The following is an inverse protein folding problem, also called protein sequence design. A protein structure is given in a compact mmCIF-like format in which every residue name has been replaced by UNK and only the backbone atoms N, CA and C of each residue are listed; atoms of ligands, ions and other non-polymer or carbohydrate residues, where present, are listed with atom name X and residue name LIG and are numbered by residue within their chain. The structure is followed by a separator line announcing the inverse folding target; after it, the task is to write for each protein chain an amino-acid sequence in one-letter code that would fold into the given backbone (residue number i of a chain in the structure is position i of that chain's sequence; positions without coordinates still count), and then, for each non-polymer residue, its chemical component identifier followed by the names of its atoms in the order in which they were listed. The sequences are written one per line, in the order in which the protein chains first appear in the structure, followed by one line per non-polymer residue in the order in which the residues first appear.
data_IF_022518931786
#
_entry.id   IF_022518931786
#
_cell.length_a   1.000
_cell.length_b   1.000
_cell.length_c   1.000
_cell.angle_alpha   90.00
_cell.angle_beta   90.00
_cell.angle_gamma   90.00
#
_symmetry.space_group_name_H-M   'P 1'
#
loop_
_entity.id
_entity.type
_entity.pdbx_description
1 polymer ?
#
# COMPACT_ATOMS: atom_id res chain seq x y z
N UNK A 1 10.76 -32.15 -24.22
CA UNK A 1 10.72 -30.84 -23.11
C UNK A 1 9.57 -29.98 -23.42
N UNK A 2 8.86 -30.53 -22.75
CA UNK A 2 7.21 -29.49 -23.10
C UNK A 2 7.38 -28.30 -22.59
N UNK A 3 6.97 -27.06 -22.87
CA UNK A 3 7.08 -25.88 -22.55
C UNK A 3 5.76 -25.64 -21.51
N UNK A 4 6.07 -25.25 -20.30
CA UNK A 4 5.02 -24.78 -19.57
C UNK A 4 4.34 -23.55 -19.98
N UNK A 5 3.50 -23.70 -20.59
CA UNK A 5 3.30 -22.50 -20.38
C UNK A 5 2.33 -21.59 -19.40
N UNK A 6 3.56 -20.48 -18.99
CA UNK A 6 3.33 -19.49 -18.15
C UNK A 6 1.80 -18.81 -17.89
N UNK A 7 0.47 -19.47 -17.67
CA UNK A 7 -0.53 -18.54 -17.66
C UNK A 7 -0.64 -17.66 -16.12
N UNK A 8 0.99 -16.50 -17.18
CA UNK A 8 0.64 -15.01 -15.56
C UNK A 8 -0.19 -14.34 -16.84
N UNK A 9 -1.43 -14.18 -15.95
CA UNK A 9 -2.65 -13.55 -16.40
C UNK A 9 -1.85 -12.47 -15.91
N UNK A 10 -1.58 -11.11 -16.54
CA UNK A 10 -1.31 -10.04 -16.58
C UNK A 10 -2.17 -8.59 -15.66
N UNK A 11 -1.98 -8.31 -14.70
CA UNK A 11 -2.85 -7.18 -13.56
C UNK A 11 -3.71 -6.77 -14.43
N UNK A 12 -4.56 -7.32 -14.60
CA UNK A 12 -5.94 -5.82 -15.46
C UNK A 12 -6.06 -4.91 -15.22
N UNK A 13 -5.64 -4.23 -15.92
CA UNK A 13 -6.29 -2.31 -15.50
C UNK A 13 -7.90 -2.04 -15.40
N UNK A 14 -7.78 -2.06 -13.51
CA UNK A 14 -8.94 -1.81 -13.44
C UNK A 14 -9.69 -0.71 -13.57
N UNK A 15 -10.64 -0.53 -14.40
CA UNK A 15 -11.12 0.80 -14.12
C UNK A 15 -12.46 0.47 -13.55
N UNK A 16 -12.83 1.60 -12.56
CA UNK A 16 -13.83 1.02 -11.71
C UNK A 16 -15.42 1.22 -12.46
N UNK A 17 -15.91 0.44 -12.09
CA UNK A 17 -17.32 0.37 -12.80
C UNK A 17 -18.90 0.73 -11.92
N UNK A 18 -19.89 0.41 -12.48
CA UNK A 18 -21.01 1.47 -11.92
C UNK A 18 -21.07 0.85 -10.42
N UNK A 19 -21.12 -0.51 -10.39
CA UNK A 19 -20.90 -1.40 -9.20
C UNK A 19 -20.49 -1.10 -8.04
N UNK A 20 -18.51 -1.13 -8.17
CA UNK A 20 -18.00 -0.17 -7.58
C UNK A 20 -17.84 0.84 -7.47
N UNK A 21 -18.41 2.22 -8.07
CA UNK A 21 -18.65 2.94 -7.67
C UNK A 21 -20.18 3.51 -6.69
N UNK A 22 -20.94 2.52 -6.24
CA UNK A 22 -22.02 2.69 -5.55
C UNK A 22 -21.73 1.81 -4.40
N UNK A 23 -20.61 1.18 -4.21
CA UNK A 23 -19.94 0.36 -3.54
C UNK A 23 -18.96 1.44 -2.42
N UNK A 24 -18.20 1.91 -3.31
CA UNK A 24 -17.13 3.37 -2.68
C UNK A 24 -18.01 4.22 -2.43
N UNK A 25 -18.93 5.07 -2.76
CA UNK A 25 -19.81 5.70 -1.93
C UNK A 25 -20.35 5.72 -0.83
N UNK A 26 -20.79 4.15 -0.90
CA UNK A 26 -21.60 3.71 0.44
C UNK A 26 -20.07 3.53 1.53
N UNK A 27 -19.21 2.73 1.00
CA UNK A 27 -17.89 3.17 2.25
C UNK A 27 -16.77 4.07 2.67
N UNK A 28 -17.12 5.37 1.30
CA UNK A 28 -16.83 6.58 2.14
C UNK A 28 -17.95 7.45 2.99
N UNK A 29 -19.32 7.20 2.85
CA UNK A 29 -20.00 7.19 3.74
C UNK A 29 -19.88 7.17 5.52
N UNK A 30 -19.63 5.98 4.95
CA UNK A 30 -19.92 5.13 6.94
C UNK A 30 -18.54 5.23 7.53
N UNK A 31 -17.59 5.75 6.62
CA UNK A 31 -16.28 6.17 7.10
C UNK A 31 -15.50 7.99 7.43
N UNK A 32 -16.19 8.75 7.01
CA UNK A 32 -16.38 9.84 6.57
C UNK A 32 -15.85 11.02 7.50
N UNK A 33 -15.65 10.69 8.59
CA UNK A 33 -15.48 11.14 10.07
C UNK A 33 -13.78 11.02 10.52
N UNK A 34 -13.16 9.42 9.54
CA UNK A 34 -11.98 9.26 8.97
C UNK A 34 -11.19 9.44 8.78
N UNK A 35 -11.76 9.77 8.00
CA UNK A 35 -11.33 10.52 6.54
C UNK A 35 -10.28 11.49 6.43
N UNK A 36 -9.09 11.32 5.25
CA UNK A 36 -8.24 12.00 5.06
C UNK A 36 -8.45 12.85 3.77
N UNK A 37 -7.82 14.06 3.38
CA UNK A 37 -7.99 14.60 1.62
C UNK A 37 -6.79 13.50 1.15
N UNK A 38 -5.90 13.14 1.88
CA UNK A 38 -4.54 12.40 0.75
C UNK A 38 -5.41 10.76 0.99
N UNK A 39 -6.29 9.84 1.81
CA UNK A 39 -6.26 8.68 1.66
C UNK A 39 -7.88 8.66 1.33
N UNK A 40 -8.71 9.48 1.28
CA UNK A 40 -10.19 9.73 0.26
C UNK A 40 -10.02 10.01 -1.47
N UNK A 41 -9.56 8.63 -2.04
CA UNK A 41 -9.51 8.51 -3.19
C UNK A 41 -10.41 7.20 -3.83
N UNK A 42 -11.10 7.31 -4.89
CA UNK A 42 -11.68 5.75 -5.17
C UNK A 42 -11.12 4.77 -4.98
N UNK A 43 -9.70 4.96 -5.49
CA UNK A 43 -8.72 3.44 -5.55
C UNK A 43 -8.68 3.01 -4.02
N UNK A 44 -7.89 3.91 -2.88
CA UNK A 44 -7.71 3.51 -1.88
C UNK A 44 -8.79 3.08 -1.31
N UNK A 45 -10.26 3.41 -1.37
CA UNK A 45 -11.75 2.67 -1.14
C UNK A 45 -11.78 1.17 -1.66
N UNK A 46 -11.74 1.27 -2.98
CA UNK A 46 -11.83 0.23 -3.62
C UNK A 46 -10.91 -0.82 -3.10
N UNK A 47 -9.86 -0.82 -3.25
CA UNK A 47 -8.87 -1.45 -2.66
C UNK A 47 -9.15 -2.26 -1.25
N UNK A 48 -9.77 -1.28 -0.19
CA UNK A 48 -10.54 -2.25 0.71
C UNK A 48 -11.66 -3.19 0.60
N UNK A 49 -12.23 -2.45 -0.75
CA UNK A 49 -13.31 -3.02 -1.17
C UNK A 49 -12.91 -4.60 -1.71
N UNK A 50 -11.94 -4.52 -2.00
CA UNK A 50 -11.59 -6.13 -3.35
C UNK A 50 -11.06 -7.17 -2.15
N UNK A 51 -10.15 -6.10 -1.23
CA UNK A 51 -9.23 -6.77 -0.49
C UNK A 51 -10.16 -7.52 0.81
N UNK A 52 -11.60 -7.30 0.99
CA UNK A 52 -12.32 -7.68 2.06
C UNK A 52 -13.40 -8.24 1.15
N UNK A 53 -13.86 -8.85 -0.19
CA UNK A 53 -14.90 -9.18 -0.98
C UNK A 53 -15.84 -8.15 -0.70
N UNK A 54 -15.80 -7.27 -0.45
CA UNK A 54 -16.97 -5.94 0.27
C UNK A 54 -17.71 -6.30 1.11
N UNK A 55 -17.17 -6.97 2.28
CA UNK A 55 -18.04 -7.32 3.37
C UNK A 55 -17.88 -6.13 4.41
N UNK A 56 -18.49 -5.38 4.36
CA UNK A 56 -18.97 -4.15 5.14
C UNK A 56 -18.76 -4.61 6.66
N UNK A 57 -19.46 -5.45 6.78
CA UNK A 57 -19.51 -5.47 8.65
C UNK A 57 -17.93 -6.01 9.01
N UNK A 58 -16.83 -6.23 8.04
CA UNK A 58 -15.87 -6.54 8.13
C UNK A 58 -14.88 -5.16 7.92
N UNK A 59 -15.13 -4.72 6.69
CA UNK A 59 -14.18 -3.26 6.25
C UNK A 59 -14.41 -2.53 6.93
N UNK A 60 -15.73 -1.61 7.37
CA UNK A 60 -16.02 -0.28 8.19
C UNK A 60 -15.29 -0.46 9.71
N UNK A 61 -15.24 -1.57 10.43
CA UNK A 61 -14.35 -1.41 11.90
C UNK A 61 -13.23 -1.33 11.36
N UNK A 62 -12.25 -1.90 10.82
CA UNK A 62 -11.01 -2.16 10.10
C UNK A 62 -10.37 -1.14 10.10
N UNK A 63 -11.23 -0.16 8.65
CA UNK A 63 -10.91 0.88 8.11
C UNK A 63 -11.03 2.15 8.95
N UNK A 64 -11.93 2.34 9.74
CA UNK A 64 -12.26 3.79 10.94
C UNK A 64 -10.66 3.02 11.88
N UNK A 65 -10.55 2.04 12.27
CA UNK A 65 -9.21 2.16 12.82
C UNK A 65 -8.20 2.16 12.16
N UNK A 66 -7.86 1.90 10.99
CA UNK A 66 -6.98 2.31 9.85
C UNK A 66 -6.48 3.71 9.91
N UNK A 67 -7.81 4.83 9.05
CA UNK A 67 -7.84 5.94 9.46
C UNK A 67 -7.66 6.59 10.44
N UNK A 68 -8.16 6.58 11.36
CA UNK A 68 -7.32 7.00 12.84
C UNK A 68 -6.18 6.35 13.36
N UNK A 69 -5.44 5.62 12.96
CA UNK A 69 -3.96 5.58 13.36
C UNK A 69 -3.20 5.94 12.09
N UNK A 70 -3.71 6.56 10.75
CA UNK A 70 -3.08 7.74 10.39
C UNK A 70 -2.80 8.59 10.59
N UNK A 71 -4.02 8.97 11.62
CA UNK A 71 -4.49 10.55 12.02
C UNK A 71 -3.27 11.06 13.31
N UNK A 72 -2.99 9.34 14.18
CA UNK A 72 -2.21 9.63 15.58
C UNK A 72 -0.94 10.65 14.81
N UNK A 73 0.14 10.17 16.47
CA UNK A 73 1.67 10.47 16.36
C UNK A 73 2.74 9.72 15.12
N UNK A 74 2.14 8.87 14.65
CA UNK A 74 2.62 8.18 13.41
C UNK A 74 2.20 8.92 11.88
N UNK A 75 1.61 9.93 11.57
CA UNK A 75 1.65 10.66 10.65
C UNK A 75 1.98 9.93 9.77
N UNK A 76 0.87 9.03 9.46
CA UNK A 76 1.57 8.06 8.37
C UNK A 76 0.97 8.97 6.79
N UNK A 77 -0.19 9.91 6.70
CA UNK A 77 -0.22 10.35 5.61
C UNK A 77 1.32 11.15 5.08
N UNK A 78 2.16 12.11 5.57
CA UNK A 78 3.21 12.89 5.79
C UNK A 78 4.54 11.78 5.78
N UNK A 79 4.66 10.66 6.38
CA UNK A 79 5.74 10.21 7.20
C UNK A 79 7.28 9.66 5.91
N UNK A 80 6.79 9.88 4.62
CA UNK A 80 7.49 9.60 3.28
C UNK A 80 7.70 11.00 3.17
N UNK A 81 7.43 12.19 3.84
CA UNK A 81 8.16 13.54 3.47
C UNK A 81 9.28 13.70 3.87
N UNK A 82 9.89 13.10 5.10
CA UNK A 82 10.88 13.07 5.57
C UNK A 82 11.81 12.14 5.16
N UNK A 83 12.98 12.15 5.16
CA UNK A 83 13.97 11.09 5.06
C UNK A 83 14.10 9.94 5.15
N UNK A 84 14.29 9.05 4.38
CA UNK A 84 14.49 7.17 5.23
C UNK A 84 15.74 7.17 6.06
N UNK A 85 15.35 7.20 7.13
CA UNK A 85 16.49 7.48 7.96
C UNK A 85 16.54 6.99 9.88
N UNK A 86 15.52 5.91 9.18
CA UNK A 86 15.33 5.17 10.63
C UNK A 86 16.62 4.21 10.73
N UNK A 87 17.24 4.40 12.44
CA UNK A 87 18.57 2.99 12.15
C UNK A 87 18.17 1.96 11.88
N UNK A 88 17.07 1.34 12.04
CA UNK A 88 16.62 -0.13 10.83
C UNK A 88 17.14 0.03 9.30
N UNK A 89 17.18 0.91 8.94
CA UNK A 89 17.72 1.36 7.56
C UNK A 89 18.77 0.92 6.92
N UNK A 90 19.49 1.41 8.30
CA UNK A 90 21.26 0.77 7.93
C UNK A 90 21.61 -0.77 7.96
N UNK A 91 20.60 -1.44 8.27
CA UNK A 91 20.55 -2.95 8.34
C UNK A 91 19.70 -3.35 7.41
N UNK A 92 18.69 -2.70 7.11
CA UNK A 92 17.92 -3.05 5.90
C UNK A 92 17.76 -1.98 4.66
N UNK A 93 18.19 -2.65 3.59
CA UNK A 93 18.12 -1.95 2.29
C UNK A 93 17.05 -1.69 1.90
N UNK A 94 16.63 -0.43 1.12
CA UNK A 94 15.61 -0.27 0.58
C UNK A 94 15.44 -0.88 -0.96
N UNK A 95 13.88 -0.94 -1.03
CA UNK A 95 13.35 -1.98 -2.17
C UNK A 95 14.38 -0.85 -3.67
N UNK A 96 14.48 -2.32 -4.65
CA UNK A 96 14.06 -1.72 -6.13
C UNK A 96 12.67 -1.29 -6.59
N UNK A 97 12.45 0.35 -6.67
CA UNK A 97 10.81 0.58 -6.77
C UNK A 97 11.45 0.84 -8.18
N UNK A 98 10.41 0.57 -9.43
CA UNK A 98 10.24 1.28 -10.62
C UNK A 98 8.76 0.79 -11.06
N UNK A 99 8.62 1.20 -12.40
CA UNK A 99 7.49 0.58 -13.48
C UNK A 99 8.31 -0.59 -13.91
N UNK A 100 7.14 -0.75 -14.10
CA UNK A 100 7.01 -2.16 -14.82
C UNK A 100 7.44 -2.10 -16.26
N UNK A 101 8.25 -2.65 -16.86
CA UNK A 101 8.06 -2.31 -18.77
C UNK A 101 7.42 -2.75 -19.63
N UNK A 102 6.62 -4.20 -19.06
CA UNK A 102 6.12 -5.56 -19.80
C UNK A 102 4.97 -5.17 -19.55
N UNK A 103 4.53 -4.51 -18.34
CA UNK A 103 3.19 -4.18 -17.54
C UNK A 103 3.31 -3.19 -17.21
N UNK A 104 2.06 -2.64 -18.41
CA UNK A 104 1.39 -1.42 -17.52
C UNK A 104 1.19 -1.09 -16.29
N UNK A 105 0.66 -0.03 -15.59
CA UNK A 105 -0.02 0.57 -14.63
C UNK A 105 0.63 -0.26 -13.49
N UNK A 106 1.92 -1.37 -13.69
CA UNK A 106 2.05 -2.16 -12.19
C UNK A 106 3.46 -1.31 -11.67
N UNK A 107 3.66 -1.45 -10.71
CA UNK A 107 4.70 -1.08 -10.08
C UNK A 107 5.48 -2.13 -9.47
N UNK A 108 6.76 -2.39 -9.66
CA UNK A 108 7.64 -3.43 -9.10
C UNK A 108 8.38 -2.90 -7.79
N UNK A 109 8.30 -3.73 -6.84
CA UNK A 109 9.51 -3.38 -5.72
C UNK A 109 9.74 -4.94 -5.27
N UNK A 110 11.67 -4.88 -5.67
CA UNK A 110 12.44 -5.94 -5.52
C UNK A 110 12.65 -6.03 -4.45
N UNK A 111 12.69 -6.70 -3.48
CA UNK A 111 13.65 -6.66 -2.10
C UNK A 111 14.67 -7.38 -2.15
N UNK A 112 16.22 -6.50 -1.55
CA UNK A 112 17.25 -7.41 -1.70
C UNK A 112 17.30 -8.37 0.09
N UNK A 113 16.67 -9.19 -0.24
CA UNK A 113 16.58 -10.30 1.06
C UNK A 113 18.05 -10.51 1.50
N UNK A 114 18.99 -11.22 0.66
CA UNK A 114 19.94 -11.82 1.18
C UNK A 114 21.39 -10.97 1.59
N UNK A 115 20.97 -9.82 1.58
CA UNK A 115 22.01 -8.83 2.20
C UNK A 115 21.17 -7.81 3.46
N UNK A 116 19.92 -8.25 3.89
CA UNK A 116 19.70 -7.65 5.06
C UNK A 116 20.55 -8.50 6.35
N UNK A 117 20.91 -8.09 6.92
CA UNK A 117 21.08 -8.58 8.61
C UNK A 117 20.00 -8.66 9.39
N UNK A 118 18.95 -9.52 9.33
CA UNK A 118 17.73 -9.80 9.74
C UNK A 118 18.65 -10.32 11.26
N UNK A 119 19.68 -11.17 11.65
CA UNK A 119 20.43 -11.13 13.29
C UNK A 119 20.22 -10.26 13.66
N UNK A 120 21.00 -9.36 13.22
CA UNK A 120 21.71 -7.72 13.84
C UNK A 120 19.89 -7.37 13.73
N UNK A 121 19.22 -6.87 12.89
CA UNK A 121 18.10 -6.51 13.26
C UNK A 121 17.26 -6.79 14.69
N UNK A 122 17.24 -8.00 14.98
CA UNK A 122 15.89 -8.62 15.45
C UNK A 122 17.28 -8.92 17.09
N UNK A 123 18.13 -8.74 17.59
CA UNK A 123 18.79 -8.35 18.51
C UNK A 123 19.15 -7.24 18.62
N UNK A 124 19.05 -5.88 17.79
CA UNK A 124 19.52 -4.36 18.42
C UNK A 124 18.41 -3.43 18.26
N UNK A 125 16.89 -3.91 17.64
CA UNK A 125 15.61 -3.27 17.21
C UNK A 125 14.83 -3.53 18.34
N UNK A 126 13.52 -2.99 18.70
CA UNK A 126 12.09 -3.44 19.24
C UNK A 126 11.37 -3.85 17.87
N UNK A 127 11.01 -4.87 18.08
CA UNK A 127 9.68 -4.66 17.09
C UNK A 127 8.77 -3.76 16.35
N UNK A 128 8.78 -2.81 17.15
CA UNK A 128 8.34 -1.74 17.42
C UNK A 128 8.55 -0.39 16.09
N UNK A 129 10.15 -0.56 16.31
CA UNK A 129 10.70 0.24 15.50
C UNK A 129 11.14 -0.20 14.42
N UNK A 130 11.26 -1.54 14.20
CA UNK A 130 11.62 -2.26 12.87
C UNK A 130 9.59 -1.93 11.96
N UNK A 131 8.86 -2.47 12.85
CA UNK A 131 7.71 -2.06 11.96
C UNK A 131 7.12 -0.48 11.46
N UNK A 132 7.57 0.27 12.43
CA UNK A 132 7.95 1.98 11.83
C UNK A 132 8.61 1.92 10.95
N UNK A 133 9.84 1.43 11.05
CA UNK A 133 10.73 1.48 9.64
C UNK A 133 10.41 1.00 8.19
N UNK A 134 9.54 -0.21 8.37
CA UNK A 134 8.36 -1.27 7.35
C UNK A 134 7.50 -0.03 7.11
N UNK A 135 6.37 0.69 7.70
CA UNK A 135 5.98 1.33 7.24
C UNK A 135 6.33 2.30 6.37
N UNK A 136 7.96 3.28 6.87
CA UNK A 136 7.66 4.03 5.54
C UNK A 136 7.74 3.66 4.41
N UNK A 137 8.38 2.61 4.27
CA UNK A 137 9.07 1.76 3.03
C UNK A 137 7.28 1.45 2.37
N UNK A 138 6.55 0.81 3.12
CA UNK A 138 4.90 0.54 2.49
C UNK A 138 4.47 1.80 2.09
N UNK A 139 4.35 2.95 3.36
CA UNK A 139 3.50 4.53 2.57
C UNK A 139 4.77 4.84 1.02
N UNK A 140 5.95 4.66 1.19
CA UNK A 140 6.10 5.29 -0.38
C UNK A 140 6.27 4.34 -1.63
N UNK A 141 5.43 3.06 -1.03
CA UNK A 141 5.00 2.63 -2.05
C UNK A 141 3.68 2.80 -2.30
N UNK A 142 2.83 2.76 -1.32
CA UNK A 142 1.52 3.74 -1.43
C UNK A 142 1.54 4.66 -2.52
N UNK A 143 2.16 5.78 -2.17
CA UNK A 143 2.29 6.82 -2.27
C UNK A 143 2.42 6.73 -4.10
N UNK A 144 3.40 6.33 -4.47
CA UNK A 144 3.58 6.24 -5.83
C UNK A 144 2.82 5.19 -6.84
N UNK A 145 2.08 3.89 -5.60
CA UNK A 145 0.68 3.51 -6.27
C UNK A 145 -0.27 4.81 -6.60
N UNK A 146 -0.57 5.50 -5.91
CA UNK A 146 -1.35 6.97 -5.64
C UNK A 146 -1.46 7.89 -6.85
N UNK A 147 0.52 8.05 -7.04
CA UNK A 147 0.65 8.99 -8.33
C UNK A 147 0.34 8.27 -9.32
N UNK A 148 0.65 6.82 -9.73
CA UNK A 148 -0.10 6.88 -10.84
C UNK A 148 -1.67 6.52 -11.05
N UNK A 149 -2.04 5.84 -10.15
CA UNK A 149 -3.28 5.69 -10.23
C UNK A 149 -4.16 7.54 -10.64
N UNK A 150 -3.23 8.20 -10.36
CA UNK A 150 -3.92 10.08 -10.91
C UNK A 150 -3.47 9.89 -12.01
N UNK A 151 -2.50 9.99 -12.26
CA UNK A 151 -1.82 10.16 -13.77
C UNK A 151 -2.63 9.15 -15.15
N UNK A 152 -3.14 7.95 -14.72
CA UNK A 152 -3.36 7.11 -15.48
C UNK A 152 -4.90 6.57 -15.84
N UNK A 153 -5.72 7.15 -14.39
CA UNK A 153 -7.08 6.61 -14.13
C UNK A 153 -7.35 5.97 -14.01
N UNK A 154 -6.72 4.46 -13.30
CA UNK A 154 -6.66 2.99 -13.53
C UNK A 154 -5.91 3.01 -12.47
N UNK A 155 -6.37 1.51 -11.59
CA UNK A 155 -5.95 0.76 -10.72
C UNK A 155 -4.97 -0.19 -11.27
#
# INVERSE_FOLDING_TARGET
MEVIQNNSSLPKNISINDKDMANINKLRELVKEELTPYYDTDFNLLRWLQGHHNNFEEIVPKLKSHLAMRKTDFKLDSVVDGPRNNPVHSYWESGLTCEAELTPNCIVNVEQTGTNDYWGILHKFSLNEILMARIYDLETMLRRIMEKEKETGNS
#
